data_IF_614239121366
#
_entry.id   IF_614239121366
#
_cell.length_a   1.000
_cell.length_b   1.000
_cell.length_c   1.000
_cell.angle_alpha   90.00
_cell.angle_beta   90.00
_cell.angle_gamma   90.00
#
_symmetry.space_group_name_H-M   'P 1'
#
loop_
_entity.id
_entity.type
_entity.pdbx_description
1 polymer ?
#
# COMPACT_ATOMS: atom_id res chain seq x y z
N UNK A 1 11.47 12.82 -19.48
CA UNK A 1 9.96 11.95 -19.13
C UNK A 1 9.20 12.58 -17.62
N UNK A 2 10.39 13.09 -17.12
CA UNK A 2 9.67 13.97 -15.37
C UNK A 2 8.68 14.81 -15.95
N UNK A 3 9.45 15.93 -16.83
CA UNK A 3 8.28 17.23 -16.99
C UNK A 3 7.36 16.65 -17.40
N UNK A 4 6.41 15.80 -18.43
CA UNK A 4 6.04 14.71 -19.06
C UNK A 4 5.10 14.18 -17.62
N UNK A 5 5.48 13.82 -17.00
CA UNK A 5 4.54 13.17 -15.67
C UNK A 5 3.75 14.41 -15.03
N UNK A 6 4.86 15.28 -14.91
CA UNK A 6 4.10 16.66 -14.17
C UNK A 6 3.10 17.27 -14.98
N UNK A 7 3.27 17.79 -16.19
CA UNK A 7 1.71 18.12 -16.83
C UNK A 7 0.75 17.33 -17.31
N UNK A 8 1.12 15.99 -17.27
CA UNK A 8 0.11 14.80 -17.58
C UNK A 8 -0.84 14.68 -15.99
N UNK A 9 -0.24 14.88 -15.16
CA UNK A 9 -1.06 14.50 -13.44
C UNK A 9 -1.89 15.99 -13.29
N UNK A 10 -1.49 17.03 -13.56
CA UNK A 10 -2.37 18.28 -13.37
C UNK A 10 -3.82 18.22 -14.07
N UNK A 11 -4.22 16.77 -15.28
CA UNK A 11 -5.23 17.05 -15.80
C UNK A 11 -6.40 15.90 -15.41
N UNK A 12 -7.21 16.31 -15.17
CA UNK A 12 -8.89 15.60 -15.08
C UNK A 12 -9.10 14.81 -16.46
N UNK A 13 -7.95 14.55 -17.09
CA UNK A 13 -8.17 14.15 -18.41
C UNK A 13 -7.89 12.65 -18.88
N UNK A 14 -9.53 12.03 -19.23
CA UNK A 14 -9.30 10.60 -19.52
C UNK A 14 -8.34 10.37 -20.72
N UNK A 15 -7.89 11.18 -21.27
CA UNK A 15 -6.52 10.84 -22.29
C UNK A 15 -5.35 10.86 -21.54
N UNK A 16 -5.45 10.95 -20.10
CA UNK A 16 -4.14 10.54 -19.25
C UNK A 16 -4.39 9.29 -18.83
N UNK A 17 -5.15 8.56 -18.30
CA UNK A 17 -5.47 7.43 -17.92
C UNK A 17 -5.69 6.40 -19.20
N UNK A 18 -5.39 6.79 -20.07
CA UNK A 18 -5.69 5.85 -21.38
C UNK A 18 -4.33 6.25 -22.11
N UNK A 19 -3.52 7.36 -21.67
CA UNK A 19 -1.78 6.89 -22.06
C UNK A 19 -1.53 5.69 -21.61
N UNK A 20 -1.38 5.79 -19.66
CA UNK A 20 -0.67 5.12 -18.76
C UNK A 20 -1.30 3.58 -18.97
N UNK A 21 -2.74 3.76 -18.94
CA UNK A 21 -3.26 2.20 -19.72
C UNK A 21 -2.46 1.41 -20.87
N UNK A 22 -2.52 2.15 -21.75
CA UNK A 22 -1.48 1.96 -23.13
C UNK A 22 0.02 1.30 -22.70
N UNK A 23 0.41 2.34 -21.96
CA UNK A 23 2.05 2.00 -21.28
C UNK A 23 2.13 0.73 -20.61
N UNK A 24 0.90 0.30 -19.66
CA UNK A 24 0.84 -0.64 -18.79
C UNK A 24 0.34 -1.99 -20.15
N UNK A 25 -0.03 -1.58 -21.38
CA UNK A 25 -0.42 -2.62 -22.26
C UNK A 25 1.50 -3.38 -23.44
N UNK A 26 2.68 -1.87 -23.16
CA UNK A 26 3.79 -2.52 -24.02
C UNK A 26 4.22 -3.16 -23.65
N UNK A 27 4.41 -4.47 -23.12
CA UNK A 27 5.47 -5.57 -22.89
C UNK A 27 7.34 -4.36 -22.75
N UNK A 28 7.68 -3.71 -24.03
CA UNK A 28 8.63 -3.09 -24.13
C UNK A 28 8.70 -2.32 -23.19
N UNK A 29 7.94 -1.31 -23.02
CA UNK A 29 7.41 0.02 -22.36
C UNK A 29 7.87 -0.30 -20.99
N UNK A 30 7.27 -1.74 -20.17
CA UNK A 30 6.96 -2.07 -18.95
C UNK A 30 9.01 -2.60 -18.50
N UNK A 31 9.49 -3.42 -19.56
CA UNK A 31 10.71 -3.41 -19.08
C UNK A 31 11.92 -2.34 -19.42
N UNK A 32 11.82 -1.78 -20.05
CA UNK A 32 12.40 -0.29 -19.95
C UNK A 32 12.12 0.65 -18.78
N UNK A 33 10.93 0.62 -18.30
CA UNK A 33 10.73 1.36 -16.75
C UNK A 33 11.44 0.62 -15.93
N UNK A 34 11.40 -0.70 -15.98
CA UNK A 34 11.89 -1.75 -14.71
C UNK A 34 13.22 -1.34 -14.45
N UNK A 35 13.81 -1.11 -16.07
CA UNK A 35 15.57 -0.93 -15.99
C UNK A 35 16.08 -0.04 -15.49
N UNK A 36 14.88 1.26 -15.36
CA UNK A 36 15.52 3.01 -15.34
C UNK A 36 14.82 3.19 -13.87
N UNK A 37 14.02 1.89 -13.05
CA UNK A 37 14.01 2.30 -11.80
C UNK A 37 14.90 1.69 -10.53
N UNK A 38 16.08 1.04 -11.79
CA UNK A 38 16.79 0.79 -10.26
C UNK A 38 17.86 2.01 -9.60
N UNK A 39 18.14 3.17 -10.42
CA UNK A 39 18.75 3.92 -9.89
C UNK A 39 18.30 5.04 -9.39
N UNK A 40 17.95 4.99 -8.08
CA UNK A 40 17.32 6.35 -7.44
C UNK A 40 18.43 6.84 -6.80
N UNK A 41 18.52 8.52 -7.46
CA UNK A 41 19.86 9.07 -7.02
C UNK A 41 19.65 10.18 -6.22
N UNK A 42 18.35 10.73 -6.04
CA UNK A 42 17.95 11.79 -5.39
C UNK A 42 16.72 11.30 -4.87
N UNK A 43 16.47 12.39 -3.39
CA UNK A 43 14.81 12.90 -3.07
C UNK A 43 13.81 12.96 -4.63
N UNK A 44 14.21 13.98 -5.58
CA UNK A 44 12.87 14.30 -6.29
C UNK A 44 13.32 13.26 -7.43
N UNK A 45 14.19 12.38 -7.66
CA UNK A 45 14.58 11.12 -8.77
C UNK A 45 12.91 9.82 -7.80
N UNK A 46 13.57 9.70 -6.56
CA UNK A 46 12.47 8.88 -5.64
C UNK A 46 11.13 9.02 -5.59
N UNK A 47 10.96 10.94 -5.28
CA UNK A 47 9.02 11.32 -5.65
C UNK A 47 8.74 11.32 -6.99
N UNK A 48 9.38 11.56 -8.31
CA UNK A 48 9.00 11.51 -9.66
C UNK A 48 8.86 10.31 -10.13
N UNK A 49 9.32 9.25 -9.38
CA UNK A 49 9.33 7.83 -9.79
C UNK A 49 7.70 6.99 -8.97
N UNK A 50 7.83 7.22 -7.58
CA UNK A 50 6.79 6.55 -6.70
C UNK A 50 5.40 7.48 -7.66
N UNK A 51 5.07 8.78 -7.98
CA UNK A 51 4.28 9.30 -8.55
C UNK A 51 3.96 8.91 -9.77
N UNK A 52 4.92 8.69 -10.72
CA UNK A 52 4.81 7.96 -11.86
C UNK A 52 4.09 6.46 -11.91
N UNK A 53 4.89 5.21 -10.85
CA UNK A 53 4.31 4.59 -10.64
C UNK A 53 2.63 4.62 -10.14
N UNK A 54 2.72 5.45 -9.47
CA UNK A 54 1.15 5.53 -8.50
C UNK A 54 0.41 5.74 -9.76
N UNK A 55 0.67 6.83 -10.81
CA UNK A 55 -0.60 7.10 -12.25
C UNK A 55 -0.54 5.74 -13.18
N UNK A 56 0.36 5.58 -13.21
CA UNK A 56 0.57 4.06 -13.79
C UNK A 56 0.10 2.72 -13.80
N UNK A 57 -0.57 2.94 -12.24
CA UNK A 57 -1.02 1.65 -11.64
C UNK A 57 -2.57 1.96 -11.67
N UNK A 58 -2.90 2.96 -11.10
CA UNK A 58 -3.94 3.81 -11.35
C UNK A 58 -4.82 4.01 -12.26
N UNK A 59 -4.31 4.38 -13.63
CA UNK A 59 -5.33 4.43 -14.70
C UNK A 59 -6.15 3.45 -15.15
N UNK A 60 -7.37 3.94 -15.86
CA UNK A 60 -8.27 2.73 -15.75
C UNK A 60 -8.50 3.18 -17.48
N UNK A 61 -8.20 2.35 -18.44
CA UNK A 61 -8.78 2.51 -19.88
C UNK A 61 -10.65 2.28 -19.85
N UNK A 62 -11.08 3.05 -20.84
CA UNK A 62 -12.32 3.02 -20.83
C UNK A 62 -13.16 1.32 -21.16
N UNK A 63 -12.34 0.81 -21.67
CA UNK A 63 -12.43 -1.11 -22.05
C UNK A 63 -12.53 -1.65 -20.80
N UNK A 64 -11.39 -1.13 -19.56
CA UNK A 64 -11.52 -1.35 -18.42
C UNK A 64 -12.62 -0.88 -17.50
N UNK A 65 -13.35 -0.24 -17.77
CA UNK A 65 -14.76 0.18 -17.03
C UNK A 65 -15.79 -0.66 -17.70
N UNK A 66 -15.68 -1.28 -18.61
CA UNK A 66 -17.01 -2.79 -19.01
C UNK A 66 -16.43 -3.83 -18.18
N UNK A 67 -15.43 -4.11 -18.17
CA UNK A 67 -15.17 -5.17 -17.63
C UNK A 67 -15.48 -5.22 -15.82
N UNK A 68 -15.59 -6.84 -15.07
CA UNK A 68 -15.39 -6.51 -14.03
C UNK A 68 -14.52 -6.32 -12.79
N UNK A 69 -14.40 -5.63 -11.88
CA UNK A 69 -13.70 -5.02 -11.39
C UNK A 69 -12.41 -5.77 -10.90
N UNK A 70 -12.54 -7.11 -10.40
CA UNK A 70 -11.66 -7.97 -10.27
C UNK A 70 -11.02 -8.46 -11.12
N UNK A 71 -11.53 -9.02 -12.23
CA UNK A 71 -10.99 -9.78 -13.97
C UNK A 71 -9.71 -7.76 -14.37
N UNK A 72 -10.12 -7.01 -14.15
CA UNK A 72 -9.49 -5.94 -14.72
C UNK A 72 -8.49 -5.86 -13.61
N UNK A 73 -7.73 -5.99 -12.59
CA UNK A 73 -7.06 -6.00 -11.58
C UNK A 73 -6.21 -7.09 -12.11
N UNK A 74 -6.66 -7.90 -12.08
CA UNK A 74 -5.91 -9.60 -12.46
C UNK A 74 -4.73 -9.35 -13.92
N UNK A 75 -5.83 -8.40 -14.83
CA UNK A 75 -5.41 -8.13 -16.19
C UNK A 75 -4.35 -7.58 -15.96
N UNK A 76 -4.46 -6.03 -15.13
CA UNK A 76 -3.83 -4.65 -14.65
C UNK A 76 -2.18 -5.23 -14.46
N UNK A 77 -2.46 -6.25 -13.49
CA UNK A 77 -0.83 -6.84 -12.24
C UNK A 77 -0.64 -7.59 -13.30
N UNK A 78 -1.04 -8.82 -13.83
CA UNK A 78 0.00 -9.77 -15.19
C UNK A 78 1.14 -8.92 -16.02
N UNK A 79 0.87 -7.87 -16.36
CA UNK A 79 1.99 -6.95 -17.20
C UNK A 79 3.03 -6.57 -16.56
N UNK A 80 2.63 -6.33 -14.83
CA UNK A 80 3.68 -5.41 -14.53
C UNK A 80 5.03 -6.32 -14.14
N UNK A 81 4.92 -7.48 -13.99
CA UNK A 81 5.90 -8.46 -13.63
C UNK A 81 7.46 -8.37 -13.86
N UNK A 82 8.09 -7.06 -14.63
CA UNK A 82 9.39 -7.03 -14.63
C UNK A 82 9.41 -5.68 -13.50
N UNK A 83 8.27 -4.59 -13.60
CA UNK A 83 8.36 -3.65 -12.32
C UNK A 83 8.76 -4.18 -10.79
N UNK A 84 7.76 -5.60 -10.58
CA UNK A 84 7.73 -6.21 -9.14
C UNK A 84 8.97 -6.51 -9.09
N UNK A 85 9.71 -7.47 -10.15
CA UNK A 85 11.08 -7.93 -9.37
C UNK A 85 12.07 -7.23 -9.51
N UNK A 86 12.23 -5.59 -10.39
CA UNK A 86 12.66 -4.58 -9.95
C UNK A 86 12.42 -3.94 -8.32
N UNK A 87 11.59 -4.09 -8.65
CA UNK A 87 11.07 -3.33 -7.17
C UNK A 87 11.73 -3.05 -5.79
N UNK A 88 12.43 -4.35 -5.49
CA UNK A 88 13.16 -4.58 -4.24
C UNK A 88 14.09 -3.32 -3.69
N UNK A 89 15.43 -3.60 -5.15
CA UNK A 89 16.31 -2.56 -5.22
C UNK A 89 15.95 -0.99 -5.30
N UNK A 90 14.28 -0.40 -6.34
CA UNK A 90 13.82 0.47 -6.48
C UNK A 90 13.63 0.59 -4.70
N UNK A 91 13.16 -0.09 -3.94
CA UNK A 91 12.39 0.71 -2.35
C UNK A 91 13.91 1.00 -1.69
N UNK A 92 15.09 0.19 -1.91
CA UNK A 92 16.13 0.19 -1.18
C UNK A 92 16.79 1.47 -1.41
N UNK A 93 16.73 1.83 -2.73
CA UNK A 93 17.04 3.40 -3.41
C UNK A 93 16.17 4.10 -2.76
N UNK A 94 14.93 4.56 -2.40
CA UNK A 94 13.62 4.95 -2.51
C UNK A 94 14.42 5.39 -0.54
N UNK A 95 14.61 4.81 0.05
CA UNK A 95 14.65 4.59 1.47
C UNK A 95 16.25 5.52 1.78
N UNK A 96 17.10 4.87 1.59
CA UNK A 96 18.47 5.82 1.48
C UNK A 96 18.24 7.40 0.62
N UNK A 97 17.13 7.52 -0.20
CA UNK A 97 16.86 9.04 -0.30
C UNK A 97 15.73 10.00 0.29
N UNK A 98 15.16 9.17 1.24
CA UNK A 98 14.15 9.21 2.38
C UNK A 98 15.04 9.66 3.45
N UNK A 99 15.84 8.93 3.58
CA UNK A 99 17.00 9.14 4.93
C UNK A 99 17.65 10.90 4.62
N UNK A 100 17.80 10.46 3.48
CA UNK A 100 18.83 11.67 2.61
C UNK A 100 17.75 13.64 3.28
N UNK A 101 16.62 12.88 2.48
CA UNK A 101 15.40 13.64 2.81
C UNK A 101 14.83 14.69 4.24
N UNK A 102 15.19 13.73 5.25
CA UNK A 102 14.26 13.43 6.18
C UNK A 102 15.82 14.44 7.16
N UNK A 103 16.34 14.38 6.86
CA UNK A 103 18.31 15.18 7.47
C UNK A 103 18.08 16.40 7.24
N UNK A 104 17.32 16.79 5.91
CA UNK A 104 16.78 18.42 5.73
C UNK A 104 15.61 18.75 6.36
N UNK A 105 14.98 18.05 6.72
CA UNK A 105 13.61 18.42 7.17
C UNK A 105 12.51 18.33 6.13
N UNK A 106 12.82 17.59 4.84
CA UNK A 106 11.93 17.42 3.71
C UNK A 106 11.18 16.07 4.02
N UNK A 107 9.74 16.50 3.77
CA UNK A 107 8.30 14.82 3.72
C UNK A 107 8.45 14.62 2.36
N UNK A 108 8.90 15.20 1.22
CA UNK A 108 8.46 14.91 0.29
C UNK A 108 8.44 13.60 -0.39
N UNK A 109 9.72 12.95 0.21
CA UNK A 109 9.65 11.55 -0.48
C UNK A 109 8.55 10.54 0.56
N UNK A 110 8.51 10.65 1.94
CA UNK A 110 7.99 9.94 2.73
C UNK A 110 6.27 10.84 2.40
N UNK A 111 5.69 11.68 1.49
CA UNK A 111 4.47 12.23 1.30
C UNK A 111 4.34 11.02 -0.32
N UNK A 112 5.13 10.66 -0.99
CA UNK A 112 4.94 9.70 -2.30
C UNK A 112 4.78 9.25 -1.78
N UNK A 113 5.57 7.73 -0.69
CA UNK A 113 5.77 6.52 -0.37
C UNK A 113 4.25 6.19 0.12
N UNK A 114 3.87 7.34 0.98
CA UNK A 114 2.36 7.17 1.50
C UNK A 114 1.56 7.18 1.02
N UNK A 115 1.52 8.23 -0.54
CA UNK A 115 0.49 8.05 -1.30
C UNK A 115 0.25 6.40 -2.32
N UNK A 116 1.68 6.40 -2.66
CA UNK A 116 1.79 5.26 -3.47
C UNK A 116 1.11 4.15 -2.17
N UNK A 117 1.89 3.64 -1.58
CA UNK A 117 0.89 2.75 -0.11
C UNK A 117 -0.50 2.67 -0.38
N UNK A 118 -1.10 3.97 -0.19
CA UNK A 118 -2.58 3.96 -0.30
C UNK A 118 -3.33 3.73 -2.12
N UNK A 119 -2.37 3.59 -2.77
CA UNK A 119 -2.40 3.24 -4.16
C UNK A 119 -2.71 2.02 -4.34
N UNK A 120 -1.90 1.33 -3.48
CA UNK A 120 -1.61 -0.13 -3.49
C UNK A 120 -2.96 -0.93 -2.97
N UNK A 121 -2.99 -0.47 -1.41
CA UNK A 121 -3.66 -0.81 -0.50
C UNK A 121 -5.37 -0.63 -1.23
N UNK A 122 -5.79 0.32 -1.90
CA UNK A 122 -6.80 0.42 -2.97
C UNK A 122 -7.06 -0.48 -4.01
N UNK A 123 -5.65 -0.89 -4.41
CA UNK A 123 -5.78 -1.83 -5.40
C UNK A 123 -5.87 -3.24 -4.89
N UNK A 124 -5.60 -3.38 -3.70
CA UNK A 124 -5.56 -4.59 -2.65
C UNK A 124 -7.07 -5.14 -2.46
N UNK A 125 -7.78 -3.82 -2.34
CA UNK A 125 -9.14 -3.85 -2.04
C UNK A 125 -10.40 -4.22 -3.25
N UNK A 126 -9.62 -3.81 -4.54
CA UNK A 126 -10.87 -4.49 -5.42
C UNK A 126 -10.01 -5.79 -6.56
N UNK A 127 -8.72 -6.42 -5.66
CA UNK A 127 -8.66 -7.43 -5.97
C UNK A 127 -9.48 -9.26 -5.55
N UNK A 128 -9.71 -10.06 -6.49
CA UNK A 128 -10.45 -11.50 -5.97
C UNK A 128 -9.18 -11.76 -5.33
N UNK A 129 -9.53 -12.84 -4.74
CA UNK A 129 -9.02 -14.10 -4.23
C UNK A 129 -8.73 -15.29 -4.98
N UNK A 130 -7.95 -15.20 -5.63
CA UNK A 130 -7.93 -16.40 -6.41
C UNK A 130 -6.49 -17.00 -5.97
N UNK A 131 -7.00 -18.78 -6.50
CA UNK A 131 -5.69 -19.61 -5.86
C UNK A 131 -4.71 -19.82 -7.28
N UNK A 132 -4.96 -18.75 -8.40
CA UNK A 132 -3.99 -18.19 -9.48
C UNK A 132 -2.54 -17.90 -8.51
N UNK A 133 -1.58 -18.34 -8.49
CA UNK A 133 -0.26 -17.58 -8.66
C UNK A 133 0.59 -17.28 -9.84
N UNK A 134 1.12 -16.33 -10.37
CA UNK A 134 1.17 -14.90 -9.45
C UNK A 134 0.13 -14.06 -9.52
N UNK A 135 -0.83 -14.22 -8.88
CA UNK A 135 -2.29 -13.20 -8.80
C UNK A 135 -1.67 -11.58 -8.44
N UNK A 136 -2.97 -10.66 -8.79
CA UNK A 136 -2.93 -9.99 -8.66
C UNK A 136 -2.23 -9.23 -6.91
N UNK A 137 -3.42 -9.93 -6.28
CA UNK A 137 -3.05 -9.96 -4.60
C UNK A 137 -1.60 -10.32 -4.22
N UNK A 138 -1.13 -11.18 -4.97
CA UNK A 138 0.29 -11.58 -4.56
C UNK A 138 1.45 -10.98 -5.12
N UNK A 139 1.05 -10.09 -5.92
CA UNK A 139 2.40 -9.08 -6.63
C UNK A 139 1.72 -7.42 -5.78
N UNK A 140 0.42 -7.05 -5.61
CA UNK A 140 0.36 -6.11 -4.69
C UNK A 140 1.03 -6.10 -3.56
N UNK A 141 0.85 -7.44 -2.62
CA UNK A 141 1.63 -7.74 -1.04
C UNK A 141 3.17 -7.62 -1.35
N UNK A 142 3.64 -8.31 -2.58
CA UNK A 142 5.32 -8.25 -2.79
C UNK A 142 5.74 -6.91 -2.91
N UNK A 143 4.71 -5.69 -3.00
CA UNK A 143 5.26 -4.22 -3.62
C UNK A 143 5.14 -3.72 -1.89
N UNK A 144 4.39 -3.83 -1.18
CA UNK A 144 4.05 -3.59 -0.22
C UNK A 144 4.88 -3.72 1.12
N UNK A 145 5.53 -5.28 1.25
CA UNK A 145 6.44 -5.88 1.74
C UNK A 145 7.58 -4.96 1.09
N UNK A 146 8.09 -4.59 0.08
CA UNK A 146 9.00 -4.31 -0.53
C UNK A 146 9.45 -3.11 -0.05
N UNK A 147 8.73 -2.34 0.13
CA UNK A 147 8.47 -0.58 0.83
C UNK A 147 9.23 -0.93 2.17
N UNK A 148 8.39 -2.20 3.10
CA UNK A 148 8.37 -1.63 4.34
C UNK A 148 9.46 -2.54 5.16
N UNK A 149 10.25 -3.61 4.34
CA UNK A 149 11.53 -4.08 4.43
C UNK A 149 12.64 -2.76 4.95
N UNK A 150 12.48 -1.65 4.52
CA UNK A 150 13.24 -0.79 4.26
C UNK A 150 12.94 0.23 5.92
N UNK A 151 13.95 -0.02 6.34
CA UNK A 151 13.82 0.70 7.99
C UNK A 151 12.94 2.06 7.67
N UNK A 152 13.97 3.19 6.82
CA UNK A 152 13.23 4.30 6.53
C UNK A 152 12.26 4.35 6.20
N UNK A 153 11.37 3.65 5.42
CA UNK A 153 9.94 3.50 4.87
C UNK A 153 9.27 2.71 5.47
N UNK A 154 9.57 1.90 6.95
CA UNK A 154 8.98 1.14 7.68
C UNK A 154 7.48 1.47 8.25
N UNK A 155 6.16 0.97 7.80
CA UNK A 155 5.30 1.42 8.59
C UNK A 155 5.47 1.32 10.13
N UNK A 156 5.08 2.49 10.72
CA UNK A 156 5.08 2.61 12.55
C UNK A 156 4.03 1.53 12.67
N UNK A 157 3.83 1.18 14.16
CA UNK A 157 3.24 0.32 14.86
C UNK A 157 1.73 1.27 15.05
N UNK A 158 0.55 0.81 14.74
CA UNK A 158 -0.43 1.36 15.63
C UNK A 158 -1.06 0.79 17.15
N UNK A 159 -0.87 -0.89 16.68
CA UNK A 159 -1.79 -1.40 17.13
C UNK A 159 -0.70 -2.33 18.08
N UNK A 160 -1.31 -2.61 19.34
CA UNK A 160 -0.45 -3.09 20.35
C UNK A 160 -0.14 -4.67 20.03
N UNK A 161 -0.84 -5.41 19.13
CA UNK A 161 -0.15 -6.52 18.49
C UNK A 161 0.50 -6.40 16.74
N UNK A 162 0.54 -4.96 17.16
CA UNK A 162 1.35 -4.46 15.59
C UNK A 162 3.02 -4.64 16.01
N UNK A 163 3.38 -6.22 15.93
CA UNK A 163 4.90 -6.36 16.45
C UNK A 163 5.99 -5.79 14.83
N UNK A 164 6.51 -5.27 15.23
CA UNK A 164 8.03 -4.51 14.06
C UNK A 164 8.59 -5.47 13.35
N UNK A 165 8.11 -6.85 13.41
CA UNK A 165 8.82 -8.09 12.74
C UNK A 165 8.45 -7.90 11.30
N UNK A 166 9.00 -8.61 10.39
CA UNK A 166 8.71 -8.52 8.85
C UNK A 166 8.43 -10.20 8.69
N UNK A 167 8.18 -10.70 9.19
CA UNK A 167 7.21 -12.26 9.55
C UNK A 167 5.89 -11.81 9.70
N UNK A 168 5.01 -11.30 10.71
CA UNK A 168 4.09 -10.63 10.88
C UNK A 168 3.53 -9.70 10.01
N UNK A 169 4.19 -8.51 9.46
CA UNK A 169 3.66 -8.24 8.69
C UNK A 169 3.61 -8.81 7.51
N UNK A 170 4.11 -9.74 7.05
CA UNK A 170 4.00 -10.63 5.93
C UNK A 170 2.83 -11.41 6.65
N UNK A 171 2.53 -11.95 7.53
CA UNK A 171 1.30 -12.47 8.10
C UNK A 171 -0.09 -11.36 7.64
N UNK A 172 -0.22 -10.28 8.19
CA UNK A 172 -0.93 -9.34 8.06
C UNK A 172 -1.48 -9.08 6.47
N UNK A 173 -0.33 -9.37 5.82
CA UNK A 173 -0.54 -9.02 4.19
C UNK A 173 -0.94 -9.98 3.84
N UNK A 174 -0.88 -11.33 4.18
CA UNK A 174 -1.55 -12.88 3.69
C UNK A 174 -2.71 -13.25 4.48
N UNK A 175 -3.54 -11.97 5.65
CA UNK A 175 -4.30 -12.09 6.36
C UNK A 175 -5.54 -11.58 5.05
N UNK A 176 -6.97 -12.03 5.79
CA UNK A 176 -7.69 -12.28 4.95
C UNK A 176 -8.63 -11.56 5.57
N UNK A 177 -8.50 -10.49 6.09
CA UNK A 177 -9.58 -9.37 6.55
C UNK A 177 -9.99 -8.26 5.43
N UNK A 178 -11.16 -7.48 5.98
CA UNK A 178 -11.38 -5.95 5.43
C UNK A 178 -10.27 -5.09 7.04
N UNK A 179 -10.15 -6.18 7.76
CA UNK A 179 -9.37 -5.61 9.20
C UNK A 179 -7.93 -5.33 8.60
N UNK A 180 -7.55 -6.12 7.96
CA UNK A 180 -6.02 -5.85 7.36
C UNK A 180 -5.76 -4.63 6.44
N UNK A 181 -6.40 -4.30 5.32
CA UNK A 181 -6.57 -3.14 4.48
C UNK A 181 -6.65 -2.10 5.81
N UNK A 182 -7.75 -1.96 6.35
CA UNK A 182 -7.57 -1.07 7.63
C UNK A 182 -6.34 -0.23 8.32
N UNK A 183 -5.90 -1.59 9.08
CA UNK A 183 -4.77 -1.61 10.00
C UNK A 183 -3.44 -0.92 9.10
N UNK A 184 -3.30 -1.42 8.03
CA UNK A 184 -2.51 -0.98 7.54
C UNK A 184 -2.90 0.17 6.58
N UNK A 185 -3.72 0.88 6.11
CA UNK A 185 -3.96 2.48 6.26
C UNK A 185 -3.44 3.30 7.14
N UNK A 186 -4.51 2.96 8.40
CA UNK A 186 -3.51 3.61 9.59
C UNK A 186 -2.22 3.73 10.03
N UNK A 187 -1.80 3.08 9.76
CA UNK A 187 0.11 2.50 9.66
C UNK A 187 0.50 3.37 8.57
N UNK A 188 0.30 3.44 7.86
CA UNK A 188 0.66 4.20 6.31
C UNK A 188 0.26 6.06 6.90
N UNK A 189 -0.98 6.07 7.25
CA UNK A 189 -1.20 7.68 7.79
C UNK A 189 -0.40 7.95 9.26
N UNK A 190 -0.33 7.14 10.28
CA UNK A 190 0.56 7.64 11.14
C UNK A 190 2.48 7.50 10.97
N UNK A 191 2.62 6.69 10.11
CA UNK A 191 4.08 7.29 9.53
C UNK A 191 4.14 8.07 8.60
N UNK A 192 3.58 8.43 7.88
CA UNK A 192 3.24 10.23 7.25
C UNK A 192 3.53 11.15 8.16
N UNK A 193 2.53 10.91 9.28
CA UNK A 193 2.68 12.06 11.00
C UNK A 193 3.91 11.96 11.25
N UNK A 194 4.34 10.74 11.80
CA UNK A 194 5.75 10.73 12.27
C UNK A 194 7.09 11.78 11.60
N UNK A 195 6.76 11.20 10.27
CA UNK A 195 7.79 12.02 9.23
C UNK A 195 7.49 13.61 9.39
N UNK A 196 6.11 13.73 9.16
CA UNK A 196 5.87 15.24 9.08
C UNK A 196 6.36 16.32 10.54
N UNK A 197 5.98 15.15 11.76
CA UNK A 197 6.45 15.44 12.90
C UNK A 197 8.00 15.79 12.86
N UNK A 198 8.95 15.33 12.55
CA UNK A 198 10.25 14.82 12.74
C UNK A 198 10.82 16.31 11.99
N UNK A 199 10.02 16.34 10.91
CA UNK A 199 10.44 17.43 9.79
C UNK A 199 10.05 18.56 10.71
N UNK A 200 9.13 18.73 11.22
CA UNK A 200 8.55 20.04 12.15
C UNK A 200 7.05 20.52 11.49
N UNK A 201 6.82 19.87 11.10
CA UNK A 201 5.62 20.25 9.99
C UNK A 201 5.30 20.67 8.80
N UNK A 202 6.48 20.70 7.99
CA UNK A 202 6.84 21.60 7.25
C UNK A 202 6.19 20.90 6.12
N UNK A 203 6.05 21.53 4.75
CA UNK A 203 5.74 20.53 3.91
C UNK A 203 3.89 20.53 3.00
N UNK A 204 3.97 19.81 2.72
CA UNK A 204 2.58 19.11 1.99
C UNK A 204 2.32 17.91 2.51
N UNK A 205 2.59 17.30 4.00
CA UNK A 205 2.47 16.06 3.87
C UNK A 205 0.13 16.20 4.67
N UNK A 206 -0.23 17.07 4.65
CA UNK A 206 -1.39 17.15 4.89
C UNK A 206 -2.59 16.63 4.16
N UNK A 207 -1.85 16.80 2.62
CA UNK A 207 -2.53 16.20 1.29
C UNK A 207 -1.96 16.20 0.32
N UNK A 208 -0.77 14.89 1.12
CA UNK A 208 -0.22 14.27 -0.64
C UNK A 208 -0.31 14.20 -1.81
N UNK A 209 -1.44 13.74 -2.06
CA UNK A 209 -2.02 13.37 -2.58
C UNK A 209 -3.00 14.72 -3.91
N UNK A 210 -3.24 15.33 -3.43
CA UNK A 210 -3.95 16.66 -3.94
C UNK A 210 -3.92 16.59 -5.37
N UNK A 211 -2.31 16.88 -5.92
CA UNK A 211 -1.76 17.16 -7.33
C UNK A 211 -1.70 16.20 -7.87
N UNK A 212 -1.56 14.42 -8.00
CA UNK A 212 -1.63 13.98 -8.30
C UNK A 212 -2.99 12.51 -8.37
N UNK A 213 -4.45 12.88 -7.78
CA UNK A 213 -5.01 12.31 -7.75
C UNK A 213 -6.49 13.16 -7.73
N UNK A 214 -7.49 12.45 -8.69
CA UNK A 214 -8.93 13.21 -8.42
C UNK A 214 -9.36 13.93 -7.59
N UNK A 215 -10.12 15.13 -7.34
CA UNK A 215 -10.49 16.00 -6.37
C UNK A 215 -11.29 14.82 -5.33
N UNK A 216 -12.01 13.97 -6.32
CA UNK A 216 -13.07 13.21 -4.81
C UNK A 216 -12.59 11.46 -4.86
N UNK A 217 -11.34 11.59 -4.72
CA UNK A 217 -10.26 10.58 -4.07
C UNK A 217 -9.93 10.86 -2.99
N UNK A 218 -10.32 9.79 -1.63
CA UNK A 218 -10.30 9.75 -0.16
C UNK A 218 -8.35 9.86 -0.43
N UNK A 219 -7.80 11.37 -0.07
CA UNK A 219 -6.18 10.93 0.03
C UNK A 219 -5.41 10.13 1.15
N UNK A 220 -4.10 10.35 1.35
CA UNK A 220 -3.73 9.36 2.62
C UNK A 220 -4.35 9.86 3.70
N UNK A 221 -4.63 11.21 4.73
CA UNK A 221 -5.36 11.26 5.98
C UNK A 221 -6.48 11.16 5.86
N UNK A 222 -7.38 11.17 4.72
CA UNK A 222 -8.60 10.87 4.82
C UNK A 222 -9.74 9.52 3.84
N UNK A 223 -8.03 8.67 4.88
CA UNK A 223 -8.59 7.07 5.10
C UNK A 223 -9.84 6.10 5.59
N UNK A 224 -10.35 7.03 6.70
CA UNK A 224 -11.48 6.56 6.96
C UNK A 224 -13.16 6.63 5.91
N UNK A 225 -12.71 7.77 5.30
CA UNK A 225 -13.59 7.78 3.32
C UNK A 225 -13.46 6.33 3.00
N UNK A 226 -12.66 5.65 2.80
CA UNK A 226 -12.30 4.54 2.17
C UNK A 226 -13.56 3.40 2.88
N UNK A 227 -14.19 3.88 3.17
CA UNK A 227 -15.66 2.34 3.73
C UNK A 227 -15.60 2.13 5.02
N UNK A 228 -14.95 2.60 6.19
CA UNK A 228 -14.96 1.92 7.48
C UNK A 228 -15.25 2.98 8.31
N UNK A 229 -16.73 2.35 9.17
CA UNK A 229 -17.25 3.15 9.80
C UNK A 229 -16.41 2.49 11.25
N UNK A 230 -15.68 3.27 11.42
CA UNK A 230 -14.56 3.09 12.94
C UNK A 230 -15.37 3.23 14.15
N UNK A 231 -17.06 3.74 14.13
CA UNK A 231 -17.63 3.78 15.40
C UNK A 231 -18.31 2.14 15.76
N UNK A 232 -17.95 1.37 14.53
CA UNK A 232 -18.84 -0.06 14.77
C UNK A 232 -17.88 -0.92 15.03
N UNK A 233 -16.85 -0.98 15.19
CA UNK A 233 -15.92 -1.74 15.08
C UNK A 233 -14.92 -1.95 16.53
N UNK A 234 -14.87 -3.41 16.67
CA UNK A 234 -14.32 -3.57 18.39
C UNK A 234 -12.58 -3.20 18.42
N UNK A 235 -12.38 -2.17 18.82
CA UNK A 235 -10.97 -1.07 18.71
C UNK A 235 -9.95 -2.18 19.33
N UNK A 236 -9.16 -2.64 18.50
CA UNK A 236 -7.59 -3.00 19.04
C UNK A 236 -6.80 -2.61 20.30
N UNK A 237 -6.51 -2.28 21.00
CA UNK A 237 -5.11 -1.58 21.43
C UNK A 237 -4.30 -0.99 20.99
N UNK A 238 -3.75 0.25 21.25
CA UNK A 238 -2.91 0.93 21.11
C UNK A 238 -1.52 0.74 20.98
N UNK A 239 -0.66 0.90 19.95
CA UNK A 239 0.74 0.53 20.50
C UNK A 239 1.27 0.82 21.34
N UNK A 240 2.59 0.83 22.11
CA UNK A 240 3.28 1.70 23.56
C UNK A 240 4.04 2.87 22.57
N UNK A 241 4.47 2.98 21.11
CA UNK A 241 4.44 3.66 20.41
C UNK A 241 3.81 4.87 20.04
N UNK A 242 2.34 4.32 19.45
CA UNK A 242 1.52 5.68 19.58
C UNK A 242 0.97 6.21 20.72
N UNK A 243 0.74 5.70 21.77
CA UNK A 243 0.59 6.46 23.04
C UNK A 243 1.75 6.87 23.66
N UNK A 244 3.31 6.85 23.60
CA UNK A 244 4.31 7.49 24.24
C UNK A 244 4.36 8.57 22.70
N UNK A 245 3.61 8.45 21.55
CA UNK A 245 3.96 9.87 20.81
C UNK A 245 2.69 11.37 20.63
N UNK A 246 1.66 10.46 21.41
CA UNK A 246 0.45 11.50 21.83
C UNK A 246 1.46 12.03 22.93
N UNK A 247 1.72 11.75 23.97
CA UNK A 247 2.43 12.24 24.97
C UNK A 247 3.24 13.37 24.70
N UNK A 248 4.66 12.70 23.76
CA UNK A 248 5.20 13.56 23.67
C UNK A 248 4.70 15.12 22.81
N UNK A 249 3.69 14.91 22.12
CA UNK A 249 2.63 15.77 21.35
C UNK A 249 1.52 17.14 22.24
N UNK A 250 2.34 16.27 23.66
CA UNK A 250 1.22 17.02 24.54
C UNK A 250 -0.26 16.49 24.31
N UNK A 251 -0.51 15.65 23.91
CA UNK A 251 -2.19 15.34 24.40
C UNK A 251 -2.27 13.92 24.84
N UNK A 252 -1.85 13.67 26.19
CA UNK A 252 -1.61 13.13 27.22
C UNK A 252 -3.15 12.34 27.56
N UNK A 253 -3.92 13.73 27.73
CA UNK A 253 -4.99 13.58 28.36
C UNK A 253 -6.63 13.38 27.04
N UNK A 254 -6.01 12.44 26.16
CA UNK A 254 -6.32 11.99 24.99
C UNK A 254 -6.52 10.11 25.28
N UNK A 255 -5.93 9.79 26.31
CA UNK A 255 -5.66 8.41 26.69
C UNK A 255 -6.73 8.42 27.94
N UNK A 256 -7.37 9.12 28.34
CA UNK A 256 -8.30 9.60 29.77
C UNK A 256 -9.82 8.82 29.24
N UNK A 257 -10.48 8.07 29.47
CA UNK A 257 -11.68 7.74 29.78
C UNK A 257 -12.76 8.53 29.50
N UNK A 258 -13.58 8.58 28.35
CA UNK A 258 -14.33 9.65 27.45
C UNK A 258 -13.96 11.04 27.53
N UNK A 259 -12.58 11.16 26.66
CA UNK A 259 -11.70 12.38 26.59
C UNK A 259 -12.70 12.87 24.89
N UNK A 260 -12.39 14.45 25.09
CA UNK A 260 -13.30 14.77 23.65
C UNK A 260 -12.05 14.55 22.51
N UNK A 261 -11.19 14.63 22.60
CA UNK A 261 -10.15 14.42 21.78
C UNK A 261 -9.98 16.00 20.95
N UNK A 262 -10.13 16.65 22.15
CA UNK A 262 -9.62 17.96 21.80
C UNK A 262 -8.05 18.33 21.92
N UNK A 263 -7.06 19.04 21.35
CA UNK A 263 -5.95 19.75 21.87
C UNK A 263 -5.91 20.52 22.54
N UNK A 264 -4.95 20.84 23.69
CA UNK A 264 -4.79 21.83 24.57
C UNK A 264 -4.94 23.17 23.88
N UNK A 265 -5.47 24.33 24.76
CA UNK A 265 -5.25 25.58 24.65
C UNK A 265 -3.97 25.95 24.30
N UNK A 266 -3.39 26.35 23.27
CA UNK A 266 -2.35 26.84 22.71
C UNK A 266 -1.45 25.87 22.17
N UNK A 267 -1.76 24.74 22.55
CA UNK A 267 -1.10 23.47 21.33
C UNK A 267 -0.16 23.94 20.01
N UNK A 268 0.82 23.42 19.79
CA UNK A 268 1.63 24.07 18.66
C UNK A 268 1.25 23.29 17.75
N UNK A 269 0.55 22.47 17.67
CA UNK A 269 0.73 21.39 16.73
C UNK A 269 -0.52 22.14 15.61
N UNK A 270 -0.52 22.18 14.30
CA UNK A 270 -1.08 22.43 13.18
C UNK A 270 -2.38 21.33 13.25
N UNK A 271 -3.70 22.40 13.37
CA UNK A 271 -4.89 21.35 12.94
C UNK A 271 -4.70 20.24 11.97
N UNK A 272 -4.43 20.23 10.80
CA UNK A 272 -3.79 18.95 10.25
C UNK A 272 -3.46 17.73 11.29
N UNK A 273 -2.81 17.92 11.81
CA UNK A 273 -2.09 17.05 12.43
C UNK A 273 -3.12 16.66 13.88
N UNK A 274 -3.47 17.37 14.65
CA UNK A 274 -4.65 17.43 14.92
C UNK A 274 -5.77 16.60 14.50
N UNK A 275 -6.38 16.80 13.66
CA UNK A 275 -6.97 16.23 12.78
C UNK A 275 -6.70 14.84 12.55
N UNK A 276 -5.80 14.22 11.99
CA UNK A 276 -4.94 13.11 11.39
C UNK A 276 -4.90 12.12 12.60
N UNK A 277 -4.13 12.65 14.25
CA UNK A 277 -3.97 11.91 15.45
C UNK A 277 -5.11 11.50 15.75
N UNK A 278 -6.45 12.41 15.42
CA UNK A 278 -7.82 12.00 16.16
C UNK A 278 -8.41 10.93 15.57
N UNK A 279 -7.76 11.22 13.80
CA UNK A 279 -8.12 10.07 13.54
C UNK A 279 -7.68 8.28 13.59
N UNK A 280 -6.72 8.72 13.97
CA UNK A 280 -6.02 7.65 14.51
C UNK A 280 -6.60 7.16 15.73
N UNK A 281 -6.75 7.82 17.08
CA UNK A 281 -7.00 7.49 17.83
C UNK A 281 -8.70 6.66 17.93
N UNK A 282 -9.54 7.49 17.37
CA UNK A 282 -10.56 6.89 17.12
C UNK A 282 -10.57 5.42 16.35
N UNK A 283 -9.90 4.73 15.42
CA UNK A 283 -9.22 2.83 15.16
C UNK A 283 -8.28 2.68 16.42
N UNK A 284 -8.12 2.77 17.34
CA UNK A 284 -7.80 2.16 18.85
C UNK A 284 -8.31 1.81 19.95
N UNK A 285 -8.36 1.35 20.72
CA UNK A 285 -8.46 1.50 21.84
C UNK A 285 -7.01 2.26 22.93
N UNK A 286 -6.99 3.48 23.69
CA UNK A 286 -5.93 4.14 24.17
C UNK A 286 -6.06 3.99 25.70
N UNK A 287 -7.25 3.44 26.02
CA UNK A 287 -8.01 3.24 27.74
C UNK A 287 -6.93 2.47 28.22
N UNK A 288 -6.65 0.99 27.30
CA UNK A 288 -5.87 -0.24 28.03
C UNK A 288 -4.22 0.07 28.00
N UNK A 289 -3.81 0.34 28.70
CA UNK A 289 -2.24 0.08 28.86
C UNK A 289 -2.17 -1.78 28.75
N UNK A 290 -1.83 -1.68 27.50
CA UNK A 290 -1.01 -3.34 27.17
C UNK A 290 0.02 -3.96 28.54
N UNK A 291 -0.69 -4.57 29.12
CA UNK A 291 -0.44 -5.31 30.35
C UNK A 291 1.16 -6.31 30.20
N UNK A 292 0.79 -6.31 28.35
CA UNK A 292 2.26 -7.66 28.42
C UNK A 292 3.75 -7.40 27.94
N UNK A 293 3.89 -6.37 28.26
CA UNK A 293 5.46 -5.81 28.10
C UNK A 293 6.41 -6.19 29.41
N UNK A 294 5.46 -6.43 30.20
CA UNK A 294 6.28 -7.14 31.97
C UNK A 294 6.82 -8.31 32.56
N UNK A 295 6.41 -9.14 31.02
CA UNK A 295 6.31 -10.38 31.83
C UNK A 295 7.57 -11.32 30.27
N UNK A 296 8.33 -10.56 30.58
CA UNK A 296 9.68 -11.24 30.00
C UNK A 296 11.00 -10.28 30.42
N UNK A 297 10.86 -9.72 31.12
CA UNK A 297 12.67 -9.95 32.00
C UNK A 297 12.41 -10.27 33.46
N UNK A 298 11.49 -10.78 34.51
CA UNK A 298 12.03 -11.12 35.29
C UNK A 298 11.97 -12.70 35.07
N UNK A 299 11.63 -13.80 34.18
CA UNK A 299 11.82 -14.86 33.66
C UNK A 299 13.61 -15.11 33.30
N UNK A 300 14.72 -14.20 33.56
CA UNK A 300 15.90 -14.53 32.87
C UNK A 300 16.57 -14.34 33.99
N UNK A 301 16.29 -14.03 35.46
CA UNK A 301 17.24 -13.98 36.69
C UNK A 301 16.83 -15.19 37.52
N UNK A 302 16.07 -15.98 37.79
CA UNK A 302 15.40 -17.15 38.51
C UNK A 302 15.91 -18.34 38.07
N UNK A 303 16.81 -18.94 37.03
CA UNK A 303 17.15 -20.16 36.36
C UNK A 303 18.89 -19.74 36.52
N UNK A 304 19.06 -19.11 37.33
CA UNK A 304 20.76 -19.59 37.85
C UNK A 304 21.00 -19.35 39.51
N UNK A 305 20.08 -20.37 39.81
CA UNK A 305 21.07 -21.27 41.15
C UNK A 305 20.51 -22.59 41.18
N UNK A 306 21.26 -23.28 41.30
CA UNK A 306 21.62 -25.05 41.51
C UNK A 306 21.69 -25.57 40.06
N UNK A 307 23.06 -26.50 40.16
CA UNK A 307 23.81 -27.40 41.28
C UNK A 307 25.06 -27.56 40.19
N UNK A 308 25.92 -27.56 41.21
CA UNK A 308 27.65 -27.81 40.67
C UNK A 308 27.80 -29.30 41.14
N UNK A 309 28.58 -29.81 40.66
CA UNK A 309 29.57 -31.50 40.69
C UNK A 309 29.09 -32.08 39.76
N UNK A 310 29.70 -33.57 39.21
CA UNK A 310 30.60 -33.74 39.21
C UNK A 310 30.97 -34.17 37.78
N UNK A 311 32.34 -34.33 37.44
CA UNK A 311 33.26 -34.77 36.26
C UNK A 311 33.63 -36.39 37.22
N UNK A 312 33.76 -37.23 36.01
CA UNK A 312 34.57 -37.55 34.75
C UNK A 312 34.80 -38.49 33.25
N UNK A 313 35.49 -37.78 32.85
CA UNK A 313 36.33 -38.39 31.77
C UNK A 313 35.93 -39.57 30.42
N UNK A 314 36.03 -39.43 29.44
CA UNK A 314 36.65 -40.14 28.45
C UNK A 314 36.22 -39.38 27.16
N UNK A 315 37.03 -38.94 26.05
CA UNK A 315 37.97 -40.02 25.16
C UNK A 315 37.45 -40.37 23.94
N UNK A 316 37.73 -39.76 23.02
CA UNK A 316 38.29 -40.13 21.72
C UNK A 316 37.97 -39.33 20.25
N UNK A 317 39.08 -39.06 19.60
CA UNK A 317 39.14 -38.05 18.25
C UNK A 317 39.14 -38.23 16.92
N UNK A 318 39.15 -38.07 16.46
CA UNK A 318 38.10 -37.98 14.84
C UNK A 318 38.52 -38.73 13.79
N UNK A 319 36.91 -38.68 13.23
CA UNK A 319 37.65 -39.00 11.43
C UNK A 319 36.79 -38.60 10.93
N UNK A 320 37.30 -38.09 9.70
CA UNK A 320 36.81 -37.66 8.43
C UNK A 320 36.31 -38.48 6.98
N UNK A 321 36.07 -38.02 6.40
CA UNK A 321 35.75 -38.58 4.52
C UNK A 321 34.48 -39.04 4.25
N UNK A 322 33.53 -38.66 3.32
CA UNK A 322 33.76 -38.71 2.01
C UNK A 322 32.44 -40.08 1.15
N UNK A 323 32.22 -39.22 0.22
CA UNK A 323 30.79 -39.75 -0.78
C UNK A 323 29.57 -40.95 -0.22
N UNK A 324 28.76 -40.62 -1.14
CA UNK A 324 28.32 -41.14 -2.02
C UNK A 324 26.87 -40.87 -2.74
N UNK A 325 26.75 -40.30 -4.22
CA UNK A 325 25.40 -40.44 -4.85
C UNK A 325 24.95 -41.53 -5.01
N UNK A 326 23.23 -41.24 -4.83
CA UNK A 326 22.40 -42.57 -5.82
C UNK A 326 21.21 -42.26 -5.83
N UNK A 327 21.26 -41.62 -6.97
CA UNK A 327 19.49 -42.04 -8.14
C UNK A 327 18.66 -42.34 -7.59
N UNK A 328 17.79 -42.02 -7.93
CA UNK A 328 16.22 -42.06 -8.43
C UNK A 328 15.34 -41.15 -9.09
N UNK A 329 15.40 -41.32 -10.61
CA UNK A 329 14.91 -41.89 -11.24
C UNK A 329 13.03 -42.48 -11.30
N UNK A 330 12.36 -41.42 -12.21
CA UNK A 330 11.04 -42.15 -12.51
C UNK A 330 10.48 -41.22 -13.71
N UNK A 331 10.79 -42.00 -14.81
CA UNK A 331 10.12 -41.96 -16.10
C UNK A 331 8.97 -42.80 -16.19
N UNK A 332 8.47 -41.86 -17.34
CA UNK A 332 7.34 -42.39 -18.15
C UNK A 332 6.02 -42.83 -17.22
N UNK A 333 4.68 -42.22 -18.21
CA UNK A 333 3.73 -42.51 -18.71
C UNK A 333 2.60 -41.07 -18.81
N UNK A 334 2.32 -40.74 -20.18
CA UNK A 334 1.77 -40.86 -21.65
C UNK A 334 0.11 -41.26 -21.58
N UNK A 335 -0.49 -40.23 -21.89
CA UNK A 335 -1.46 -40.46 -22.35
C UNK A 335 -2.07 -38.93 -23.42
N UNK A 336 -1.94 -39.97 -24.67
CA UNK A 336 -2.83 -39.25 -25.94
C UNK A 336 -3.76 -38.73 -25.36
N UNK A 337 -4.74 -37.97 -26.11
CA UNK A 337 -6.39 -37.28 -26.67
C UNK A 337 -5.66 -36.45 -27.82
N UNK A 338 -6.26 -37.19 -29.23
CA UNK A 338 -6.65 -36.50 -30.44
C UNK A 338 -7.62 -35.57 -30.55
N UNK A 339 -7.73 -34.16 -31.40
CA UNK A 339 -7.91 -34.09 -32.37
C UNK A 339 -9.78 -33.82 -33.01
N UNK A 340 -10.38 -33.30 -32.88
CA UNK A 340 -11.76 -33.06 -33.57
C UNK A 340 -12.17 -31.59 -34.19
N UNK A 341 -12.05 -31.21 -35.57
CA UNK A 341 -11.88 -30.58 -36.68
C UNK A 341 -13.72 -30.22 -36.45
N UNK A 342 -14.05 -28.86 -37.43
CA UNK A 342 -15.09 -28.70 -38.33
C UNK A 342 -16.09 -28.26 -37.77
N UNK A 343 -16.86 -27.26 -38.77
CA UNK A 343 -18.08 -26.65 -39.14
C UNK A 343 -18.40 -25.27 -38.23
N UNK A 344 -18.24 -24.11 -39.02
CA UNK A 344 -18.44 -23.76 -40.71
C UNK A 344 -19.61 -23.21 -40.39
N UNK A 345 -20.16 -22.36 -40.16
CA UNK A 345 -21.39 -21.70 -40.85
C UNK A 345 -21.62 -20.09 -40.35
N UNK A 346 -21.89 -19.73 -41.49
CA UNK A 346 -22.10 -18.35 -42.21
C UNK A 346 -23.03 -17.59 -41.67
N UNK A 347 -23.78 -16.86 -41.12
CA UNK A 347 -25.00 -15.69 -41.74
C UNK A 347 -24.88 -14.41 -42.15
N UNK A 348 -25.68 -14.00 -42.52
CA UNK A 348 -25.61 -12.85 -43.48
C UNK A 348 -26.07 -11.69 -43.05
N UNK A 349 -25.53 -10.73 -43.07
CA UNK A 349 -25.60 -9.22 -43.50
C UNK A 349 -27.42 -8.92 -43.36
N UNK A 350 -27.57 -7.87 -42.25
CA UNK A 350 -29.06 -7.19 -42.71
C UNK A 350 -29.10 -5.67 -42.23
N UNK A 351 -28.45 -4.98 -43.53
CA UNK A 351 -28.63 -3.41 -43.09
C UNK A 351 -30.13 -2.65 -42.39
N UNK A 352 -30.08 -2.15 -41.48
CA UNK A 352 -31.48 -1.61 -41.30
C UNK A 352 -30.78 0.00 -40.50
N UNK A 353 -30.86 0.75 -42.23
CA UNK A 353 -31.43 2.41 -42.17
C UNK A 353 -31.42 3.39 -41.22
N UNK A 354 -30.40 4.24 -41.64
CA UNK A 354 -30.42 5.85 -40.98
C UNK A 354 -31.40 6.17 -40.44
N UNK A 355 -31.19 6.36 -39.35
CA UNK A 355 -32.46 7.99 -38.44
C UNK A 355 -31.73 9.13 -37.99
N UNK A 356 -32.02 10.35 -39.01
CA UNK A 356 -31.24 11.27 -38.77
C UNK A 356 -31.10 12.63 -37.74
N UNK A 357 -30.19 12.87 -37.17
CA UNK A 357 -30.27 13.99 -36.13
C UNK A 357 -30.38 14.51 -36.16
N UNK A 358 -32.07 15.01 -36.33
CA UNK A 358 -32.80 16.62 -35.95
C UNK A 358 -33.73 16.27 -35.29
N UNK A 359 -33.83 16.36 -34.19
CA UNK A 359 -34.33 16.37 -33.09
C UNK A 359 -34.44 16.43 -31.56
N UNK A 360 -33.21 17.29 -30.68
CA UNK A 360 -32.43 17.16 -29.72
C UNK A 360 -32.48 18.62 -29.66
N UNK A 361 -32.98 19.86 -29.90
CA UNK A 361 -32.59 20.74 -29.52
C UNK A 361 -34.07 21.63 -29.22
N UNK A 362 -34.27 21.69 -29.04
CA UNK A 362 -35.97 22.07 -28.03
C UNK A 362 -36.36 21.77 -27.04
N UNK A 363 -35.62 21.15 -25.76
CA UNK A 363 -35.91 20.89 -24.59
C UNK A 363 -35.64 21.69 -23.81
N UNK A 364 -34.90 22.61 -23.98
CA UNK A 364 -33.75 23.17 -23.37
C UNK A 364 -34.35 24.80 -22.76
N UNK A 365 -34.74 25.39 -23.98
CA UNK A 365 -35.38 26.69 -23.81
C UNK A 365 -36.65 26.84 -23.24
N UNK A 366 -37.24 26.18 -22.68
CA UNK A 366 -38.48 26.77 -21.78
C UNK A 366 -38.66 26.43 -20.18
N UNK A 367 -37.48 26.46 -19.39
CA UNK A 367 -37.22 26.21 -17.99
C UNK A 367 -36.10 27.37 -17.39
N UNK A 368 -36.80 29.02 -18.40
CA UNK A 368 -35.91 30.24 -18.01
C UNK A 368 -36.57 31.58 -18.20
N UNK A 369 -38.40 31.15 -18.02
CA UNK A 369 -39.20 32.42 -17.65
C UNK A 369 -39.75 32.05 -16.83
N UNK A 370 -40.20 31.24 -16.26
CA UNK A 370 -41.03 31.66 -14.85
C UNK A 370 -39.96 32.07 -13.44
N UNK A 371 -39.19 32.57 -13.86
CA UNK A 371 -38.19 32.67 -12.47
C UNK A 371 -37.81 34.90 -12.28
N UNK A 372 -38.53 34.80 -12.45
CA UNK A 372 -39.04 36.73 -12.60
C UNK A 372 -40.55 36.53 -12.52
N UNK A 373 -40.72 36.36 -11.47
CA UNK A 373 -41.98 37.71 -10.78
C UNK A 373 -42.13 37.66 -9.50
#
# INVERSE_FOLDING_TARGET
MQYFAISIARGDNQQSDSLFAGFRHDKRFVAKLAAVLSPVTSPYAAVGFLRFLQLFIQADNPYDRLTQIAVREERRWRRTGPIIRAFRRFAEGVGKANEDALLHGDTSVMEAVSSFRLTLLESLSRTRRTVEDPSARSRILELLQALDRVESLRLQPLFADDSVTAEELEELFRGNGHDVAVRLVCRNALTLVVAAKDCGWRGSWYNPDKRYIPKSTPGTLQWFALRVNLRLYDKPPASGFFCALLRELGLDDWQQPGSDLRAPPGSPLPRAAVDALRSLVLAVNVEEPSHQSAITEERSVEERSVEERDTPLLSTSPVSLVDALSSRSYDAMLGNAEEGKAGSERHVVRATSMRSPKELTSRHRRLREDAKE
#
